data_IF_229045354399
#
_entry.id   IF_229045354399
#
_cell.length_a   1.000
_cell.length_b   1.000
_cell.length_c   1.000
_cell.angle_alpha   90.00
_cell.angle_beta   90.00
_cell.angle_gamma   90.00
#
_symmetry.space_group_name_H-M   'P 1'
#
loop_
_entity.id
_entity.type
_entity.pdbx_description
1 polymer ?
#
# COMPACT_ATOMS: atom_id res chain seq x y z
N UNK A 1 25.32 39.64 -16.13
CA UNK A 1 24.94 41.21 -15.48
C UNK A 1 26.07 41.26 -15.03
N UNK A 2 27.42 41.30 -15.81
CA UNK A 2 28.50 41.98 -15.51
C UNK A 2 28.62 43.49 -16.59
N UNK A 3 27.99 43.57 -17.28
CA UNK A 3 28.04 44.29 -18.78
C UNK A 3 27.03 45.60 -18.33
N UNK A 4 26.25 45.84 -17.22
CA UNK A 4 25.57 46.93 -17.68
C UNK A 4 26.02 48.62 -16.61
N UNK A 5 26.64 49.15 -17.07
CA UNK A 5 27.03 50.45 -16.55
C UNK A 5 26.35 51.27 -15.76
N UNK A 6 24.91 51.26 -16.11
CA UNK A 6 23.63 52.31 -15.85
C UNK A 6 22.95 51.77 -14.94
N UNK A 7 22.88 50.12 -14.40
CA UNK A 7 22.06 49.97 -13.75
C UNK A 7 22.63 50.43 -12.02
N UNK A 8 21.96 51.11 -11.20
CA UNK A 8 22.69 51.51 -10.35
C UNK A 8 23.62 50.32 -8.73
N UNK A 9 23.86 50.41 -7.57
CA UNK A 9 23.83 49.49 -6.62
C UNK A 9 22.89 48.98 -6.12
N UNK A 10 21.82 49.62 -5.63
CA UNK A 10 20.75 49.85 -5.03
C UNK A 10 19.56 48.66 -6.06
N UNK A 11 19.61 49.02 -6.97
CA UNK A 11 19.03 48.43 -8.13
C UNK A 11 19.33 46.78 -8.58
N UNK A 12 20.74 46.70 -8.23
CA UNK A 12 21.09 45.49 -8.31
C UNK A 12 21.06 44.57 -7.03
N UNK A 13 20.65 44.97 -6.02
CA UNK A 13 20.47 44.62 -4.62
C UNK A 13 18.84 43.99 -4.58
N UNK A 14 18.56 45.29 -5.41
CA UNK A 14 16.91 44.90 -5.53
C UNK A 14 16.80 44.04 -6.04
N UNK A 15 17.08 43.85 -7.17
CA UNK A 15 16.84 42.31 -8.10
C UNK A 15 17.62 41.48 -7.61
N UNK A 16 18.94 41.14 -6.97
CA UNK A 16 18.93 40.07 -6.27
C UNK A 16 18.49 39.41 -5.14
N UNK A 17 17.58 40.22 -4.52
CA UNK A 17 16.59 40.25 -3.44
C UNK A 17 15.26 39.63 -3.87
N UNK A 18 14.90 40.15 -4.88
CA UNK A 18 13.90 39.72 -5.78
C UNK A 18 14.00 38.55 -6.31
N UNK A 19 15.05 38.30 -7.03
CA UNK A 19 15.37 37.00 -7.03
C UNK A 19 15.46 35.92 -6.38
N UNK A 20 16.06 35.60 -5.34
CA UNK A 20 15.72 34.73 -4.22
C UNK A 20 14.74 34.96 -3.55
N UNK A 21 13.64 35.68 -3.77
CA UNK A 21 12.13 35.78 -3.25
C UNK A 21 11.25 34.62 -3.94
N UNK A 22 11.41 35.24 -5.45
CA UNK A 22 10.92 34.24 -6.73
C UNK A 22 11.16 32.89 -6.41
N UNK A 23 12.73 32.71 -6.62
CA UNK A 23 12.90 31.25 -6.01
C UNK A 23 12.22 30.97 -5.29
N UNK A 24 11.88 31.41 -4.29
CA UNK A 24 11.46 30.77 -2.66
C UNK A 24 10.15 30.70 -2.85
N UNK A 25 9.40 31.78 -3.48
CA UNK A 25 7.93 31.03 -3.94
C UNK A 25 7.34 30.03 -4.66
N UNK A 26 8.32 29.66 -6.12
CA UNK A 26 8.34 28.59 -6.80
C UNK A 26 8.76 27.62 -5.91
N UNK A 27 9.38 27.52 -4.90
CA UNK A 27 9.69 26.38 -4.14
C UNK A 27 8.42 26.23 -3.02
N UNK A 28 7.50 27.02 -2.86
CA UNK A 28 6.47 26.99 -2.01
C UNK A 28 5.42 26.81 -2.84
N UNK A 29 5.07 27.13 -4.04
CA UNK A 29 4.19 26.78 -4.94
C UNK A 29 4.76 25.02 -5.66
N UNK A 30 5.39 24.35 -5.24
CA UNK A 30 5.87 22.87 -5.37
C UNK A 30 5.68 22.53 -4.11
N UNK A 31 5.87 22.72 -3.29
CA UNK A 31 5.30 22.64 -1.76
C UNK A 31 3.94 22.38 -1.62
N UNK A 32 3.27 23.48 -1.65
CA UNK A 32 1.57 23.65 -2.35
C UNK A 32 1.05 21.96 -2.93
N UNK A 33 1.66 22.80 -3.92
CA UNK A 33 1.21 21.30 -5.46
C UNK A 33 1.05 20.16 -5.24
N UNK A 34 2.12 19.57 -4.45
CA UNK A 34 2.94 18.07 -3.66
C UNK A 34 2.19 17.80 -2.58
N UNK A 35 1.63 18.79 -1.90
CA UNK A 35 1.28 18.82 -0.41
C UNK A 35 0.76 17.17 -0.04
N UNK A 36 1.52 16.50 1.21
CA UNK A 36 1.08 15.38 1.55
C UNK A 36 1.16 14.10 0.60
N UNK A 37 1.92 14.59 -0.94
CA UNK A 37 2.15 13.40 -1.80
C UNK A 37 3.19 12.49 -1.45
N UNK A 38 4.30 12.68 -0.43
CA UNK A 38 5.07 12.15 -0.88
C UNK A 38 6.25 11.93 -1.93
N UNK A 39 5.72 13.11 -2.96
CA UNK A 39 6.78 12.95 -4.10
C UNK A 39 8.22 13.03 -4.06
N UNK A 40 8.66 11.80 -4.77
CA UNK A 40 10.43 11.89 -4.86
C UNK A 40 10.95 13.37 -5.27
N UNK A 41 10.64 13.26 -6.65
CA UNK A 41 10.84 14.45 -7.38
C UNK A 41 10.86 15.67 -6.65
N UNK A 42 9.49 15.95 -6.49
CA UNK A 42 9.24 17.25 -5.50
C UNK A 42 10.30 17.69 -4.81
N UNK A 43 10.93 16.48 -3.43
CA UNK A 43 11.22 17.05 -2.66
C UNK A 43 12.91 16.63 -2.65
N UNK A 44 13.71 15.95 -4.08
CA UNK A 44 14.65 16.45 -4.24
C UNK A 44 14.80 17.42 -4.72
N UNK A 45 13.94 18.27 -5.33
CA UNK A 45 14.17 19.38 -5.81
C UNK A 45 14.28 20.54 -5.03
N UNK A 46 13.16 20.27 -3.70
CA UNK A 46 13.51 21.35 -2.59
C UNK A 46 14.51 21.21 -2.07
N UNK A 47 14.83 19.78 -1.53
CA UNK A 47 16.12 19.89 -0.93
C UNK A 47 17.55 20.47 -1.20
N UNK A 48 17.19 20.11 -3.07
CA UNK A 48 18.41 20.97 -3.85
C UNK A 48 18.47 22.39 -3.54
N UNK A 49 17.36 23.11 -3.38
CA UNK A 49 16.85 24.48 -3.24
C UNK A 49 17.54 25.05 -1.01
N UNK A 50 17.34 24.04 -0.71
CA UNK A 50 17.53 24.19 0.89
C UNK A 50 18.79 24.41 0.83
N UNK A 51 19.86 22.98 0.54
CA UNK A 51 21.63 23.58 0.83
C UNK A 51 21.62 25.05 -0.28
N UNK A 52 21.23 24.63 -1.47
CA UNK A 52 21.71 25.83 -1.75
C UNK A 52 21.28 27.58 -1.27
N UNK A 53 20.48 27.44 -0.73
CA UNK A 53 20.00 28.42 -0.07
C UNK A 53 21.05 28.84 1.41
N UNK A 54 21.39 27.42 1.85
CA UNK A 54 22.40 28.12 2.67
C UNK A 54 23.60 28.08 2.43
N UNK A 55 24.20 27.67 1.69
CA UNK A 55 25.60 27.83 0.93
C UNK A 55 25.73 29.19 0.59
N UNK A 56 24.73 29.96 -0.23
CA UNK A 56 24.90 31.45 -0.42
C UNK A 56 24.53 32.08 1.05
N UNK A 57 23.79 31.57 2.15
CA UNK A 57 23.97 32.55 3.43
C UNK A 57 25.95 32.39 3.97
N UNK A 58 26.45 31.24 3.60
CA UNK A 58 27.39 31.21 4.28
C UNK A 58 28.28 31.98 3.17
N UNK A 59 28.43 32.50 2.24
CA UNK A 59 29.49 32.64 1.53
C UNK A 59 28.78 34.53 1.39
N UNK A 60 27.69 34.58 1.81
CA UNK A 60 27.36 36.45 1.89
C UNK A 60 28.17 36.74 2.95
N UNK A 61 29.43 37.91 2.81
CA UNK A 61 30.07 38.51 3.60
C UNK A 61 31.57 37.84 3.80
N UNK A 62 31.81 36.82 3.35
CA UNK A 62 32.91 36.59 3.07
C UNK A 62 34.04 37.31 1.96
N UNK A 63 34.33 37.48 2.20
CA UNK A 63 35.30 38.32 0.95
C UNK A 63 35.44 39.64 0.59
N UNK A 64 34.82 40.66 1.36
CA UNK A 64 35.13 41.75 1.88
C UNK A 64 34.21 42.30 0.06
N UNK A 65 33.50 41.64 -0.01
CA UNK A 65 32.45 41.81 -1.38
C UNK A 65 31.14 42.14 -0.58
N UNK A 66 30.74 43.04 -0.77
CA UNK A 66 29.21 43.66 -0.51
C UNK A 66 27.93 41.92 -0.98
N UNK A 67 27.70 41.78 -0.38
CA UNK A 67 26.38 40.21 -0.79
C UNK A 67 25.46 41.41 -1.15
N UNK A 68 24.97 41.35 -2.26
CA UNK A 68 23.49 41.78 -2.97
C UNK A 68 22.30 41.05 -2.13
N UNK A 69 22.62 40.20 -1.30
CA UNK A 69 21.46 39.81 -0.74
C UNK A 69 21.70 39.48 0.76
N UNK A 70 20.94 39.95 1.36
CA UNK A 70 21.14 40.53 3.18
C UNK A 70 21.10 39.14 3.34
N UNK A 71 21.24 38.78 4.74
CA UNK A 71 21.38 37.20 5.00
C UNK A 71 20.45 36.96 5.98
N UNK A 72 19.47 38.04 6.37
CA UNK A 72 17.76 38.15 6.78
C UNK A 72 16.85 37.21 5.45
N UNK A 73 16.88 37.70 4.48
CA UNK A 73 16.13 37.72 3.15
C UNK A 73 16.89 35.74 2.75
N UNK A 74 17.82 34.98 2.74
CA UNK A 74 18.48 34.04 3.18
C UNK A 74 17.55 33.28 3.89
N UNK A 75 17.55 33.61 4.71
CA UNK A 75 17.48 32.76 5.80
C UNK A 75 15.76 32.85 6.13
N UNK A 76 14.47 33.67 5.44
CA UNK A 76 13.51 33.49 5.27
C UNK A 76 13.28 32.68 4.01
N UNK A 77 14.00 32.67 3.34
CA UNK A 77 13.83 31.37 1.87
C UNK A 77 14.15 30.18 2.08
N UNK A 78 15.07 30.05 3.49
CA UNK A 78 15.65 28.65 4.00
C UNK A 78 14.22 28.11 4.94
N UNK A 79 13.25 29.14 5.72
CA UNK A 79 12.47 28.87 6.13
C UNK A 79 11.33 28.42 5.68
N UNK A 80 10.87 29.04 4.09
CA UNK A 80 9.86 28.48 3.23
C UNK A 80 10.60 27.79 2.49
N UNK A 81 11.20 27.37 2.35
CA UNK A 81 12.00 25.81 1.94
C UNK A 81 11.93 24.75 2.22
N UNK A 82 12.09 25.01 3.69
CA UNK A 82 11.95 23.78 4.68
C UNK A 82 10.43 23.62 4.76
N UNK A 83 9.51 24.81 4.91
CA UNK A 83 7.81 24.12 5.42
C UNK A 83 7.38 23.49 4.19
N UNK A 84 8.18 24.01 2.91
CA UNK A 84 7.26 23.47 1.76
C UNK A 84 8.03 21.75 1.40
N UNK A 85 8.88 21.80 1.96
CA UNK A 85 9.36 20.22 2.28
C UNK A 85 8.73 19.55 2.70
N UNK A 86 8.73 19.44 4.28
CA UNK A 86 7.74 19.23 5.08
C UNK A 86 6.38 19.26 4.48
N UNK A 87 5.91 19.72 3.87
CA UNK A 87 4.34 20.13 3.69
C UNK A 87 4.63 18.87 2.42
N UNK A 88 5.39 18.62 1.83
CA UNK A 88 5.50 17.36 0.39
C UNK A 88 5.57 16.16 1.03
N UNK A 89 6.83 16.12 2.24
CA UNK A 89 6.69 14.77 2.99
C UNK A 89 5.81 14.43 4.36
N UNK A 90 4.40 15.66 4.61
CA UNK A 90 3.94 15.73 5.80
C UNK A 90 3.27 14.10 5.98
N UNK A 91 3.82 13.65 7.32
CA UNK A 91 3.81 12.43 8.05
C UNK A 91 4.38 11.23 7.71
N UNK A 92 5.39 11.52 6.76
CA UNK A 92 6.01 10.63 6.58
C UNK A 92 7.28 10.27 7.35
N UNK A 93 7.66 10.81 7.74
CA UNK A 93 8.61 10.86 9.19
C UNK A 93 9.90 10.33 8.37
N UNK A 94 10.06 11.09 6.70
CA UNK A 94 11.47 11.15 5.89
C UNK A 94 12.52 11.28 6.39
N UNK A 95 13.44 10.34 6.53
CA UNK A 95 14.97 10.48 7.20
C UNK A 95 16.01 11.41 6.63
N UNK A 96 16.15 11.72 5.30
CA UNK A 96 16.31 12.52 4.66
C UNK A 96 15.77 13.76 5.10
N UNK A 97 14.81 14.76 4.89
CA UNK A 97 14.09 15.45 5.46
C UNK A 97 14.69 15.63 6.84
N UNK A 98 14.14 15.01 7.95
CA UNK A 98 14.49 15.18 8.97
C UNK A 98 16.08 15.27 9.59
N UNK A 99 17.05 15.09 8.79
CA UNK A 99 18.41 15.15 8.66
C UNK A 99 18.69 16.66 8.50
N UNK A 100 18.03 16.92 7.35
CA UNK A 100 18.09 18.31 7.00
C UNK A 100 17.51 19.44 8.43
N UNK A 101 16.05 19.19 8.80
CA UNK A 101 15.54 19.40 9.70
C UNK A 101 16.57 19.94 10.51
N UNK A 102 17.05 18.73 11.16
CA UNK A 102 17.91 18.77 11.88
C UNK A 102 19.42 19.69 11.79
N UNK A 103 20.15 19.90 10.95
CA UNK A 103 21.36 20.01 10.37
C UNK A 103 20.39 21.71 10.44
N UNK A 104 19.50 22.40 9.93
CA UNK A 104 19.15 23.64 9.83
C UNK A 104 19.07 23.89 11.23
N UNK A 105 18.14 23.42 12.24
CA UNK A 105 18.21 23.62 13.81
C UNK A 105 19.26 23.65 14.41
N UNK A 106 20.24 22.92 14.31
CA UNK A 106 21.29 23.15 14.81
C UNK A 106 22.79 24.00 14.66
N UNK A 107 22.02 24.83 13.16
CA UNK A 107 22.83 25.89 12.73
C UNK A 107 22.35 27.39 13.63
N UNK A 108 20.86 26.99 13.62
CA UNK A 108 20.41 28.06 14.48
C UNK A 108 20.82 27.76 15.94
N UNK A 109 21.29 26.75 16.53
CA UNK A 109 22.07 27.13 17.92
C UNK A 109 22.98 27.14 17.69
N UNK A 110 23.94 27.02 17.38
CA UNK A 110 25.51 27.67 17.07
C UNK A 110 25.62 28.94 16.89
N UNK A 111 24.74 29.53 16.28
CA UNK A 111 24.92 30.85 15.57
C UNK A 111 24.47 31.72 16.51
N UNK A 112 23.62 31.85 17.32
CA UNK A 112 22.69 32.78 17.73
C UNK A 112 23.42 33.59 18.27
N UNK A 113 24.60 34.08 18.58
CA UNK A 113 25.18 35.35 19.26
C UNK A 113 26.01 35.84 18.14
N UNK A 114 26.25 35.19 17.02
CA UNK A 114 26.95 36.12 15.99
C UNK A 114 26.00 36.02 14.53
N UNK A 115 25.14 35.66 13.96
CA UNK A 115 25.07 35.76 12.91
C UNK A 115 23.27 36.87 12.64
N UNK A 116 23.76 37.56 12.70
CA UNK A 116 22.40 38.97 12.02
C UNK A 116 21.19 38.50 11.34
N UNK A 117 21.26 37.33 11.23
CA UNK A 117 20.02 36.99 10.28
C UNK A 117 18.98 35.74 11.18
N UNK A 118 19.73 35.45 12.54
CA UNK A 118 19.07 34.57 12.90
C UNK A 118 17.51 35.04 13.49
N UNK A 119 16.74 34.86 13.21
CA UNK A 119 15.19 35.31 14.33
C UNK A 119 14.75 34.34 15.22
N UNK A 120 13.96 34.97 16.29
CA UNK A 120 12.97 33.81 16.39
C UNK A 120 11.89 33.29 15.43
N UNK A 121 11.55 33.92 14.19
CA UNK A 121 10.68 33.30 13.24
C UNK A 121 11.27 32.05 12.07
N UNK A 122 12.75 32.31 12.56
CA UNK A 122 13.34 30.84 11.97
C UNK A 122 12.86 30.06 12.39
N UNK A 123 13.45 29.70 13.95
CA UNK A 123 13.08 28.79 15.01
C UNK A 123 11.65 28.21 15.06
N UNK A 124 10.62 29.04 14.65
CA UNK A 124 9.34 28.98 14.76
C UNK A 124 8.99 28.20 13.46
N UNK A 125 9.30 28.74 12.00
CA UNK A 125 9.83 27.98 10.71
C UNK A 125 10.00 26.16 10.73
N UNK A 126 11.29 26.46 11.26
CA UNK A 126 11.58 24.82 11.38
C UNK A 126 10.95 24.12 12.08
N UNK A 127 10.37 24.33 13.19
CA UNK A 127 9.93 23.73 14.12
C UNK A 127 8.08 23.46 13.44
N UNK A 128 7.42 24.29 12.68
CA UNK A 128 6.68 24.15 12.09
C UNK A 128 6.88 23.02 11.33
N UNK A 129 8.20 23.17 10.23
CA UNK A 129 8.36 22.30 9.08
C UNK A 129 8.43 21.05 10.19
N UNK A 130 9.24 20.39 11.00
CA UNK A 130 9.03 19.55 12.02
C UNK A 130 8.08 18.75 12.41
N UNK A 131 6.93 19.44 12.53
CA UNK A 131 5.45 19.35 12.97
C UNK A 131 5.07 18.47 11.58
N UNK A 132 5.07 19.19 10.91
CA UNK A 132 4.58 18.62 9.62
C UNK A 132 5.02 17.55 9.13
N UNK A 133 6.68 17.29 9.18
CA UNK A 133 7.00 15.93 8.89
C UNK A 133 6.10 14.75 9.48
N UNK A 134 5.78 15.24 10.69
CA UNK A 134 5.27 13.94 11.61
C UNK A 134 3.70 14.29 11.99
N UNK A 135 3.09 14.76 10.98
CA UNK A 135 1.86 15.09 11.08
C UNK A 135 0.48 13.90 11.78
N UNK A 136 0.30 14.08 13.12
CA UNK A 136 -0.76 13.38 13.49
C UNK A 136 0.49 12.06 13.85
N UNK A 137 1.48 12.10 14.34
CA UNK A 137 2.29 11.09 14.58
C UNK A 137 2.63 10.00 13.46
N UNK A 138 2.43 10.64 12.45
CA UNK A 138 2.79 9.57 11.06
C UNK A 138 1.29 9.23 10.71
N UNK A 139 0.15 9.06 11.59
CA UNK A 139 -1.19 8.94 10.75
C UNK A 139 -1.69 9.45 9.64
N UNK A 140 -1.24 10.94 9.56
CA UNK A 140 -2.03 12.11 9.03
C UNK A 140 -1.59 12.50 7.54
N UNK A 141 -1.89 12.98 6.77
CA UNK A 141 -0.94 13.41 5.61
C UNK A 141 -2.42 15.32 5.33
N UNK A 142 -1.80 16.32 4.26
CA UNK A 142 -2.38 17.23 3.64
C UNK A 142 -2.84 16.38 2.82
N UNK A 143 -4.21 17.23 2.60
CA UNK A 143 -4.93 17.35 1.16
C UNK A 143 -4.68 18.30 0.25
N UNK A 144 -4.66 18.01 -0.96
CA UNK A 144 -4.49 19.15 -2.29
C UNK A 144 -5.73 19.58 -2.47
N UNK A 145 -6.96 19.54 -2.05
CA UNK A 145 -8.25 20.04 -2.62
C UNK A 145 -7.67 21.84 -2.28
N UNK A 146 -8.53 22.39 -2.80
CA UNK A 146 -8.85 24.03 -3.08
C UNK A 146 -8.51 24.99 -1.49
N UNK A 147 -9.77 23.86 -0.67
CA UNK A 147 -9.70 24.73 0.71
C UNK A 147 -8.52 24.34 1.81
N UNK A 148 -8.07 23.06 1.51
CA UNK A 148 -7.09 22.64 2.25
C UNK A 148 -5.54 23.45 1.65
N UNK A 149 -5.37 23.60 0.45
CA UNK A 149 -4.35 24.74 -0.41
C UNK A 149 -4.23 25.98 0.30
N UNK A 150 -5.39 26.67 0.22
CA UNK A 150 -6.37 27.95 0.71
C UNK A 150 -5.41 28.44 2.43
N UNK A 151 -5.79 26.85 3.12
CA UNK A 151 -5.39 26.87 4.62
C UNK A 151 -3.98 26.50 4.31
N UNK A 152 -2.93 25.78 4.02
CA UNK A 152 -1.69 25.37 3.75
C UNK A 152 -1.20 27.03 3.83
N UNK A 153 -1.87 27.72 2.26
CA UNK A 153 -0.94 29.17 2.05
C UNK A 153 -1.04 29.51 3.02
N UNK A 154 -2.14 30.14 4.04
CA UNK A 154 -2.48 31.11 5.30
C UNK A 154 -0.95 30.72 6.27
N UNK A 155 -1.08 29.50 6.39
CA UNK A 155 -0.72 28.49 7.57
C UNK A 155 1.02 28.69 7.43
N UNK A 156 1.38 28.62 6.43
CA UNK A 156 2.92 28.83 5.43
C UNK A 156 3.29 30.30 5.10
N UNK A 157 2.81 31.09 4.97
CA UNK A 157 2.59 32.53 5.05
C UNK A 157 4.13 32.91 5.62
N UNK A 158 4.91 33.38 4.80
CA UNK A 158 6.65 33.47 5.21
C UNK A 158 7.09 35.06 6.28
N UNK A 159 6.09 35.46 6.59
CA UNK A 159 6.19 36.32 7.77
C UNK A 159 5.83 36.25 9.60
N UNK A 160 7.37 35.89 10.22
CA UNK A 160 7.16 35.94 11.20
C UNK A 160 7.54 36.80 12.09
N UNK A 161 7.50 36.60 13.54
CA UNK A 161 8.25 37.78 14.83
C UNK A 161 9.59 37.50 14.68
N UNK A 162 10.27 38.72 14.72
CA UNK A 162 11.50 38.63 14.94
C UNK A 162 11.96 38.13 16.15
N UNK A 163 11.11 38.41 17.64
CA UNK A 163 11.65 38.00 18.15
C UNK A 163 10.84 37.34 19.04
N UNK A 164 10.72 36.65 20.71
CA UNK A 164 9.40 36.11 21.42
C UNK A 164 8.52 37.51 21.93
N UNK A 165 8.70 38.67 22.03
CA UNK A 165 8.45 39.53 22.72
C UNK A 165 7.82 40.60 21.57
N UNK A 166 7.78 40.22 20.69
CA UNK A 166 6.86 40.89 19.37
C UNK A 166 5.80 41.01 19.22
N UNK A 167 5.11 41.98 20.03
CA UNK A 167 3.65 41.98 19.54
C UNK A 167 2.49 42.17 18.39
N UNK A 168 3.56 42.19 17.08
CA UNK A 168 2.97 42.28 15.74
C UNK A 168 2.43 40.44 16.18
N UNK A 169 1.09 40.45 15.34
CA UNK A 169 0.39 39.57 14.71
C UNK A 169 1.29 38.68 13.93
N UNK A 170 1.52 39.48 12.99
CA UNK A 170 2.54 38.59 12.09
C UNK A 170 1.54 36.94 11.48
N UNK A 171 -0.25 37.25 11.51
CA UNK A 171 -0.40 36.34 10.99
C UNK A 171 -0.07 34.60 12.44
N UNK A 172 -0.01 35.11 13.19
CA UNK A 172 0.47 33.97 14.01
C UNK A 172 -1.01 33.15 14.65
N UNK A 173 -1.94 33.43 14.63
CA UNK A 173 -2.97 33.02 15.34
C UNK A 173 -4.07 32.03 13.42
N UNK A 174 -3.15 32.54 12.57
CA UNK A 174 -3.64 31.60 11.35
C UNK A 174 -2.52 30.98 11.02
N UNK A 175 -1.64 29.94 11.76
CA UNK A 175 -0.50 28.95 11.94
C UNK A 175 -1.21 27.74 11.74
N UNK A 176 -2.52 27.76 12.76
CA UNK A 176 -2.75 26.53 12.94
C UNK A 176 -3.76 26.04 12.16
N UNK A 177 -3.80 27.03 10.97
CA UNK A 177 -5.34 26.89 9.93
C UNK A 177 -4.88 25.13 9.04
N UNK A 178 -2.86 25.09 9.38
CA UNK A 178 -3.12 23.99 8.76
C UNK A 178 -3.51 22.22 9.07
N UNK A 179 -4.59 22.30 10.10
CA UNK A 179 -5.28 21.70 10.46
C UNK A 179 -6.68 21.11 9.69
N UNK A 180 -6.91 22.33 8.83
CA UNK A 180 -8.06 22.15 7.93
C UNK A 180 -7.46 21.02 7.08
N UNK A 181 -6.34 20.84 6.17
CA UNK A 181 -5.64 20.66 4.95
C UNK A 181 -5.17 18.43 6.06
N UNK A 182 -5.51 18.46 6.75
CA UNK A 182 -4.84 17.37 7.65
C UNK A 182 -6.03 16.27 7.61
N UNK A 183 -5.56 15.22 6.93
CA UNK A 183 -6.35 14.14 6.73
C UNK A 183 -6.11 12.91 7.06
N UNK A 184 -6.32 11.63 7.72
CA UNK A 184 -6.08 10.47 8.44
C UNK A 184 -6.47 9.81 7.03
N UNK A 185 -4.49 9.06 6.86
CA UNK A 185 -4.27 8.05 5.51
C UNK A 185 -3.51 7.35 5.87
N UNK A 186 -3.36 6.90 6.98
CA UNK A 186 -2.64 5.55 7.89
C UNK A 186 -3.34 4.10 6.96
N UNK A 187 -2.62 3.25 6.26
CA UNK A 187 -2.76 1.80 6.13
C UNK A 187 -1.88 1.12 7.23
N UNK A 188 -2.56 0.10 7.73
CA UNK A 188 -2.22 -1.02 8.81
C UNK A 188 -2.46 -2.19 8.08
N UNK A 189 -1.53 -3.45 8.26
CA UNK A 189 -1.76 -4.55 8.17
C UNK A 189 -1.76 -5.20 9.54
N UNK A 190 -2.50 -6.12 9.37
CA UNK A 190 -2.89 -6.98 10.47
C UNK A 190 -2.87 -8.46 10.37
N UNK A 191 -2.65 -9.46 10.53
CA UNK A 191 -2.52 -10.44 10.62
C UNK A 191 -3.78 -11.15 10.51
N UNK A 192 -4.44 -11.97 9.40
CA UNK A 192 -6.06 -12.22 9.59
C UNK A 192 -6.50 -13.40 10.87
N UNK A 193 -5.15 -14.32 11.15
CA UNK A 193 -5.95 -15.42 12.37
C UNK A 193 -5.20 -14.95 13.46
N UNK A 194 -4.30 -14.05 14.21
CA UNK A 194 -3.43 -13.33 15.32
C UNK A 194 -4.23 -11.96 15.44
N UNK A 195 -4.67 -11.55 14.25
CA UNK A 195 -5.27 -9.91 14.79
C UNK A 195 -4.05 -8.77 14.97
N UNK A 196 -2.60 -9.66 14.84
CA UNK A 196 -1.68 -8.56 15.34
C UNK A 196 -1.19 -7.67 14.36
N UNK A 197 -0.81 -6.83 13.86
CA UNK A 197 0.15 -5.60 13.61
C UNK A 197 1.29 -6.07 12.71
N UNK A 198 1.25 -6.52 11.77
CA UNK A 198 2.41 -6.64 10.55
C UNK A 198 2.63 -5.65 9.87
N UNK A 199 4.25 -5.74 9.62
CA UNK A 199 4.56 -5.08 8.64
C UNK A 199 4.76 -5.90 7.04
N UNK A 200 4.45 -5.71 6.37
CA UNK A 200 4.02 -5.88 4.88
C UNK A 200 3.83 -5.06 3.69
N UNK A 201 5.48 -5.76 2.48
CA UNK A 201 5.16 -4.84 1.43
C UNK A 201 4.74 -4.64 0.81
N UNK A 202 3.83 -3.76 0.24
CA UNK A 202 2.28 -3.08 -0.69
C UNK A 202 3.36 -2.25 -1.67
N UNK A 203 2.32 -2.50 -2.87
CA UNK A 203 2.56 -1.77 -3.81
C UNK A 203 1.00 -1.06 -3.93
N UNK A 204 0.77 0.49 -4.22
CA UNK A 204 -0.24 1.60 -4.14
C UNK A 204 0.13 1.62 -5.76
N UNK A 205 -1.12 1.91 -6.37
CA UNK A 205 -0.78 2.57 -7.96
C UNK A 205 -2.09 3.62 -7.80
N UNK A 206 -1.21 4.74 -7.73
CA UNK A 206 -2.18 6.18 -8.12
C UNK A 206 -2.43 6.52 -9.68
N UNK A 207 -3.32 6.77 -10.11
CA UNK A 207 -3.50 7.89 -11.14
C UNK A 207 -3.26 9.06 -10.88
N UNK A 208 -2.08 9.80 -11.69
CA UNK A 208 -1.74 11.11 -12.27
C UNK A 208 -2.75 12.16 -12.41
N UNK A 209 -2.88 13.36 -12.36
CA UNK A 209 -3.74 14.15 -12.48
C UNK A 209 -3.93 14.38 -14.41
N UNK A 210 -2.78 14.17 -14.91
CA UNK A 210 -2.42 13.58 -16.16
C UNK A 210 -3.21 12.17 -16.81
N UNK A 211 -3.67 11.59 -16.23
CA UNK A 211 -4.47 9.89 -16.35
C UNK A 211 -2.85 8.73 -16.34
N UNK A 212 -2.11 9.25 -16.13
CA UNK A 212 -0.84 8.40 -15.89
C UNK A 212 -0.93 7.52 -14.98
N UNK A 213 -1.00 6.12 -15.08
CA UNK A 213 -0.94 5.60 -13.66
C UNK A 213 1.02 4.79 -13.12
N UNK A 214 0.66 5.74 -11.45
CA UNK A 214 1.94 5.27 -11.02
C UNK A 214 2.33 4.37 -10.22
N UNK A 215 2.77 3.18 -10.01
CA UNK A 215 3.23 2.50 -9.07
C UNK A 215 4.21 2.57 -8.16
N UNK A 216 3.97 2.79 -6.98
CA UNK A 216 4.46 2.68 -5.58
C UNK A 216 5.16 1.33 -4.88
N UNK A 217 5.73 1.30 -4.36
CA UNK A 217 5.92 0.47 -3.24
C UNK A 217 6.26 0.78 -2.31
N UNK A 218 5.52 0.33 -1.38
CA UNK A 218 5.59 1.38 0.35
C UNK A 218 5.78 -0.08 1.25
N UNK A 219 5.99 -0.02 2.60
CA UNK A 219 5.34 -0.65 3.66
C UNK A 219 4.80 -0.57 4.37
N UNK A 220 4.43 -1.19 4.96
CA UNK A 220 3.47 -0.90 5.93
C UNK A 220 3.94 -0.74 7.61
N UNK A 221 3.32 0.29 8.49
CA UNK A 221 2.30 1.13 8.09
C UNK A 221 2.82 2.59 7.44
N UNK A 222 2.11 2.65 6.24
CA UNK A 222 2.05 3.64 5.44
C UNK A 222 1.32 4.39 5.01
N UNK A 223 1.44 6.05 4.41
CA UNK A 223 0.22 6.88 4.23
C UNK A 223 -0.51 6.50 2.52
N UNK A 224 -1.68 6.21 2.63
CA UNK A 224 -1.95 6.53 1.28
C UNK A 224 -2.21 7.52 0.54
N UNK A 225 -2.40 7.42 -0.84
CA UNK A 225 -2.41 8.93 -1.75
C UNK A 225 -3.87 9.20 -1.82
N UNK A 226 -4.39 10.30 -2.01
CA UNK A 226 -5.93 10.93 -2.40
C UNK A 226 -6.51 9.88 -2.69
N UNK A 227 -8.33 9.89 -2.13
CA UNK A 227 -8.72 8.46 -2.16
C UNK A 227 -9.67 8.74 -4.12
N UNK A 228 -9.22 10.34 -4.33
CA UNK A 228 -9.63 10.34 -5.43
C UNK A 228 -8.36 10.11 -6.61
N UNK A 229 -7.36 9.44 -6.35
CA UNK A 229 -5.83 9.11 -7.23
C UNK A 229 -5.78 7.93 -6.88
N UNK A 230 -6.04 7.00 -5.81
CA UNK A 230 -6.02 5.38 -5.52
C UNK A 230 -7.02 4.78 -6.51
N UNK A 231 -6.01 4.01 -7.06
CA UNK A 231 -6.67 3.11 -8.14
C UNK A 231 -6.56 1.41 -7.61
N UNK A 232 -5.23 0.70 -7.19
CA UNK A 232 -5.34 -0.57 -6.62
C UNK A 232 -3.81 -0.37 -5.49
N UNK A 233 -4.13 -1.48 -4.28
CA UNK A 233 -3.62 -1.73 -3.27
C UNK A 233 -3.21 -3.00 -3.53
N UNK A 234 -1.99 -3.66 -4.00
CA UNK A 234 -1.52 -4.96 -3.74
C UNK A 234 -0.42 -5.75 -2.69
N UNK A 235 -0.58 -6.51 -2.48
CA UNK A 235 0.57 -7.16 -1.49
C UNK A 235 1.20 -7.72 -2.35
N UNK A 236 2.76 -7.65 -1.99
CA UNK A 236 3.64 -7.88 -2.29
C UNK A 236 4.73 -8.79 -1.40
N UNK A 237 4.04 -9.78 -0.79
CA UNK A 237 5.10 -10.39 0.23
C UNK A 237 5.19 -11.70 0.14
N UNK A 238 6.55 -12.25 0.57
CA UNK A 238 6.68 -13.71 0.47
C UNK A 238 6.35 -14.39 1.33
N UNK A 239 5.54 -13.63 2.41
CA UNK A 239 5.17 -14.45 3.84
C UNK A 239 3.74 -14.37 3.78
N UNK A 240 3.54 -13.41 2.75
CA UNK A 240 1.58 -13.36 2.94
C UNK A 240 1.25 -13.83 1.75
N UNK A 241 0.06 -14.43 1.80
CA UNK A 241 -0.99 -14.54 0.36
C UNK A 241 -1.29 -13.35 -0.26
N UNK A 242 -0.59 -12.96 -2.38
CA UNK A 242 -0.89 -12.13 -2.33
C UNK A 242 -2.96 -11.09 -2.38
N UNK A 243 -3.17 -10.17 -2.19
CA UNK A 243 -4.01 -9.35 -2.31
C UNK A 243 -4.78 -8.40 -3.04
N UNK A 244 -5.10 -8.72 -4.15
CA UNK A 244 -4.96 -7.56 -5.44
C UNK A 244 -6.19 -6.85 -5.28
N UNK A 245 -6.13 -5.43 -4.63
CA UNK A 245 -7.76 -4.30 -4.27
C UNK A 245 -7.88 -3.50 -5.88
N UNK A 246 -7.64 -3.80 -6.90
CA UNK A 246 -8.60 -3.11 -7.84
C UNK A 246 -9.29 -2.63 -8.04
N UNK A 247 -9.48 -1.48 -7.57
CA UNK A 247 -11.07 -0.43 -6.56
C UNK A 247 -11.93 -0.24 -8.11
N UNK A 248 -11.40 -0.45 -9.49
CA UNK A 248 -12.48 -0.26 -10.59
C UNK A 248 -13.22 -1.56 -10.94
N UNK A 249 -12.82 -2.71 -10.33
CA UNK A 249 -13.49 -3.76 -9.94
C UNK A 249 -14.27 -4.38 -9.11
N UNK A 250 -13.45 -3.80 -7.76
CA UNK A 250 -14.31 -3.88 -6.47
C UNK A 250 -15.20 -2.69 -5.78
N UNK A 251 -15.04 -1.86 -6.85
CA UNK A 251 -15.62 -0.72 -6.61
C UNK A 251 -15.68 0.38 -5.63
N UNK A 252 -15.91 1.44 -5.73
CA UNK A 252 -15.94 2.59 -4.53
C UNK A 252 -16.02 2.77 -2.76
N UNK A 253 -16.75 1.69 -2.92
CA UNK A 253 -17.21 1.37 -1.69
C UNK A 253 -16.28 0.83 -0.66
N UNK A 254 -15.50 -0.24 -1.50
CA UNK A 254 -14.71 -0.60 -1.00
C UNK A 254 -13.48 0.24 -0.62
N UNK A 255 -13.14 1.16 -1.36
CA UNK A 255 -11.59 2.25 -0.91
C UNK A 255 -12.74 3.00 0.62
N UNK A 256 -13.50 3.48 -0.04
CA UNK A 256 -14.08 4.18 1.49
C UNK A 256 -14.04 3.73 2.91
N UNK A 257 -14.56 2.28 2.43
CA UNK A 257 -13.84 1.32 3.47
C UNK A 257 -12.63 0.97 4.02
N UNK A 258 -11.95 0.73 2.88
CA UNK A 258 -10.55 1.09 3.17
C UNK A 258 -9.94 2.00 3.91
N UNK A 259 -10.18 3.24 3.26
CA UNK A 259 -9.82 4.54 4.33
C UNK A 259 -10.41 4.34 5.41
N UNK A 260 -12.03 4.22 5.59
CA UNK A 260 -12.74 4.18 7.13
C UNK A 260 -11.61 3.23 8.09
N UNK A 261 -11.68 1.75 7.79
CA UNK A 261 -11.07 0.99 8.74
C UNK A 261 -9.20 0.71 8.47
N UNK A 262 -8.36 1.39 7.83
CA UNK A 262 -7.39 1.80 8.09
C UNK A 262 -6.47 0.64 7.95
N UNK A 263 -7.23 -0.76 8.41
CA UNK A 263 -6.15 -1.98 8.79
C UNK A 263 -6.43 -2.93 7.68
N UNK A 264 -6.05 -3.69 6.72
CA UNK A 264 -6.06 -4.39 5.73
C UNK A 264 -5.82 -5.89 6.29
N UNK A 265 -6.67 -7.05 6.83
CA UNK A 265 -6.03 -7.79 7.33
C UNK A 265 -5.03 -9.22 5.70
N UNK A 266 -4.18 -9.64 6.32
CA UNK A 266 -3.19 -10.42 5.52
C UNK A 266 -3.02 -11.72 5.79
N UNK A 267 -3.22 -12.61 5.08
CA UNK A 267 -3.18 -14.31 5.56
C UNK A 267 -1.79 -14.80 5.57
N UNK A 268 -1.35 -15.43 6.34
CA UNK A 268 0.38 -15.96 6.14
C UNK A 268 0.08 -17.09 5.88
N UNK A 269 1.49 -17.03 4.94
CA UNK A 269 1.33 -18.11 3.99
C UNK A 269 2.28 -19.47 5.37
N UNK A 270 1.51 -20.75 4.71
CA UNK A 270 2.17 -22.13 5.44
C UNK A 270 3.43 -22.26 5.91
N UNK A 271 4.24 -22.12 4.64
CA UNK A 271 5.74 -22.25 5.00
C UNK A 271 6.33 -21.16 5.34
N UNK A 272 5.95 -20.23 5.36
CA UNK A 272 6.67 -18.73 5.87
C UNK A 272 7.32 -18.41 6.86
N UNK A 273 8.54 -18.44 7.00
CA UNK A 273 9.18 -18.06 8.72
C UNK A 273 8.92 -16.94 9.24
N UNK A 274 9.33 -17.04 10.57
CA UNK A 274 9.44 -15.27 11.46
C UNK A 274 9.99 -15.22 11.02
N UNK A 275 9.64 -13.80 11.44
CA UNK A 275 10.62 -12.37 10.56
C UNK A 275 11.85 -12.05 11.55
N UNK A 276 12.37 -12.59 12.76
CA UNK A 276 13.26 -13.57 13.40
C UNK A 276 14.26 -14.25 12.58
N UNK A 277 13.84 -14.81 11.80
CA UNK A 277 14.40 -16.00 11.34
C UNK A 277 14.76 -15.68 9.80
N UNK A 278 14.09 -14.44 9.26
CA UNK A 278 14.01 -14.22 7.99
C UNK A 278 13.47 -12.83 7.51
N UNK A 279 14.69 -11.86 8.23
CA UNK A 279 14.06 -10.32 7.68
C UNK A 279 13.85 -10.04 6.42
N UNK A 280 14.48 -10.50 5.48
CA UNK A 280 14.28 -9.62 4.47
C UNK A 280 12.98 -10.95 3.63
N UNK A 281 12.63 -12.00 3.73
CA UNK A 281 11.68 -12.93 3.35
C UNK A 281 12.03 -14.00 2.19
N UNK A 282 13.59 -13.62 2.03
CA UNK A 282 14.12 -13.92 1.04
C UNK A 282 13.81 -15.90 1.33
N UNK A 283 14.03 -16.53 2.45
CA UNK A 283 14.21 -17.49 2.76
C UNK A 283 12.38 -18.41 2.42
N UNK A 284 11.93 -17.27 3.34
CA UNK A 284 10.01 -17.86 3.16
C UNK A 284 9.49 -17.57 1.49
N UNK A 285 10.05 -16.89 1.05
CA UNK A 285 10.01 -17.14 -0.96
C UNK A 285 10.03 -18.76 -0.94
N UNK A 286 11.53 -19.27 -0.69
CA UNK A 286 12.19 -20.35 -1.43
C UNK A 286 11.52 -21.27 -0.52
N UNK A 287 10.76 -21.43 0.48
CA UNK A 287 10.37 -22.37 1.41
C UNK A 287 8.69 -22.28 0.89
N UNK A 288 8.42 -21.43 0.70
CA UNK A 288 6.68 -21.52 -0.03
C UNK A 288 6.53 -21.81 -1.65
N UNK A 289 7.69 -21.63 -2.32
CA UNK A 289 7.82 -21.77 -3.92
C UNK A 289 8.23 -23.98 -3.46
N UNK A 290 9.16 -24.15 -2.73
CA UNK A 290 9.46 -25.52 -2.59
C UNK A 290 8.11 -26.52 -1.86
N UNK A 291 7.41 -25.62 -1.20
CA UNK A 291 6.15 -26.72 -0.63
C UNK A 291 4.97 -26.39 -1.67
N UNK A 292 4.44 -25.51 -2.14
CA UNK A 292 3.83 -25.81 -3.47
C UNK A 292 4.45 -26.32 -4.32
N UNK A 293 5.80 -26.67 -5.44
CA UNK A 293 6.25 -27.86 -6.00
C UNK A 293 5.82 -28.74 -5.61
N UNK A 294 6.40 -29.51 -4.32
CA UNK A 294 6.49 -30.57 -3.74
C UNK A 294 4.49 -31.14 -3.42
N UNK A 295 3.55 -30.17 -3.14
CA UNK A 295 2.11 -30.30 -3.27
C UNK A 295 1.68 -30.78 -4.80
N UNK A 296 2.07 -29.88 -5.90
CA UNK A 296 2.01 -29.87 -7.12
C UNK A 296 2.24 -31.18 -7.57
N UNK A 297 3.57 -31.85 -7.07
CA UNK A 297 4.24 -32.69 -7.36
C UNK A 297 3.21 -34.03 -6.92
N UNK A 298 2.73 -34.35 -5.65
CA UNK A 298 1.98 -35.33 -4.79
C UNK A 298 0.36 -34.93 -5.28
N UNK A 299 0.01 -33.84 -6.06
CA UNK A 299 -1.31 -34.04 -6.93
C UNK A 299 -1.51 -34.49 -8.03
N UNK A 300 0.01 -34.34 -8.74
CA UNK A 300 -0.20 -35.06 -10.13
C UNK A 300 -0.38 -36.54 -10.71
N UNK A 301 -1.23 -36.07 -11.21
CA UNK A 301 -1.95 -37.72 -11.64
C UNK A 301 -0.90 -38.97 -11.78
N UNK A 302 -0.72 -39.92 -11.70
CA UNK A 302 0.15 -41.11 -11.94
C UNK A 302 0.12 -41.13 -13.48
N UNK A 303 0.99 -41.11 -14.12
CA UNK A 303 1.52 -40.84 -15.41
C UNK A 303 0.49 -42.11 -16.10
N UNK A 304 -0.45 -42.26 -16.17
CA UNK A 304 -0.63 -43.40 -17.28
C UNK A 304 -0.56 -43.91 -18.17
N UNK A 305 1.24 -44.47 -17.92
CA UNK A 305 1.55 -45.50 -19.59
C UNK A 305 1.40 -46.48 -19.78
N UNK A 306 0.00 -46.50 -20.50
CA UNK A 306 -0.13 -48.00 -21.12
C UNK A 306 0.03 -49.19 -20.82
N UNK A 307 -1.09 -49.41 -19.83
CA UNK A 307 -0.61 -51.06 -19.15
C UNK A 307 -2.50 -51.14 -19.11
N UNK A 308 -2.93 -51.24 -19.55
CA UNK A 308 -4.96 -51.71 -18.78
C UNK A 308 -4.97 -52.85 -18.53
N UNK A 309 -4.18 -52.96 -17.19
CA UNK A 309 -5.11 -53.86 -16.79
C UNK A 309 -6.03 -53.82 -15.59
N UNK A 310 -7.30 -54.67 -15.68
CA UNK A 310 -8.48 -54.06 -15.22
C UNK A 310 -8.36 -54.19 -14.07
N UNK A 311 -7.10 -54.92 -13.48
CA UNK A 311 -6.94 -55.73 -12.21
C UNK A 311 -6.70 -54.05 -11.09
N UNK A 312 -6.14 -53.11 -11.40
CA UNK A 312 -5.12 -52.06 -11.03
C UNK A 312 -6.12 -50.90 -10.24
N UNK A 313 -7.05 -50.89 -10.75
CA UNK A 313 -8.11 -49.75 -10.30
C UNK A 313 -8.01 -49.57 -8.91
N UNK A 314 -8.41 -50.49 -7.86
CA UNK A 314 -8.08 -50.11 -6.01
C UNK A 314 -6.78 -49.16 -6.22
N UNK A 315 -5.81 -49.50 -6.28
CA UNK A 315 -4.54 -49.31 -6.45
C UNK A 315 -4.02 -47.68 -6.84
N UNK A 316 -4.64 -47.62 -7.41
CA UNK A 316 -4.45 -46.01 -8.23
C UNK A 316 -5.24 -45.24 -7.71
N UNK A 317 -6.63 -45.46 -6.89
CA UNK A 317 -7.24 -44.96 -6.32
C UNK A 317 -6.84 -44.60 -4.47
N UNK A 318 -6.42 -45.71 -3.77
CA UNK A 318 -5.34 -45.04 -3.14
C UNK A 318 -4.23 -44.42 -3.00
N UNK A 319 -4.05 -44.68 -4.07
CA UNK A 319 -2.16 -43.37 -4.14
C UNK A 319 -3.05 -42.29 -4.74
N UNK A 320 -4.12 -41.95 -5.32
CA UNK A 320 -4.64 -40.81 -5.54
C UNK A 320 -4.96 -39.77 -4.01
N UNK A 321 -5.56 -40.62 -3.43
CA UNK A 321 -6.63 -40.71 -1.98
C UNK A 321 -5.37 -40.08 -1.42
N UNK A 322 -3.83 -40.56 -0.77
CA UNK A 322 -2.94 -40.71 -0.43
C UNK A 322 -1.97 -39.13 -0.98
N UNK A 323 -2.19 -38.75 -2.15
CA UNK A 323 -1.68 -37.85 -2.16
C UNK A 323 -2.25 -36.59 -2.19
N UNK A 324 -3.57 -36.69 -2.23
CA UNK A 324 -4.90 -35.62 -1.85
C UNK A 324 -4.87 -35.22 -0.25
N UNK A 325 -4.07 -36.03 0.56
CA UNK A 325 -3.93 -36.19 2.23
C UNK A 325 -2.83 -35.16 1.87
N UNK A 326 -1.40 -35.65 1.85
CA UNK A 326 -0.39 -34.74 1.45
C UNK A 326 -0.34 -33.92 1.31
N UNK A 327 -0.97 -33.25 0.14
CA UNK A 327 -1.35 -31.72 -0.41
C UNK A 327 -2.14 -31.48 0.87
N UNK A 328 -3.25 -31.74 1.43
CA UNK A 328 -3.58 -31.17 2.43
C UNK A 328 -3.28 -30.96 3.93
N UNK A 329 -2.28 -31.64 3.80
CA UNK A 329 -1.42 -31.43 5.00
C UNK A 329 -0.75 -30.14 5.18
N UNK A 330 0.10 -30.11 3.99
CA UNK A 330 1.02 -28.71 3.72
C UNK A 330 0.56 -27.22 3.33
N UNK A 331 -0.93 -27.75 2.60
CA UNK A 331 -1.46 -26.37 2.34
C UNK A 331 -2.30 -25.46 3.29
N UNK A 332 -3.60 -26.51 4.38
CA UNK A 332 -4.31 -26.29 5.36
C UNK A 332 -3.62 -25.69 6.16
N UNK A 333 -3.49 -24.64 7.23
CA UNK A 333 -3.06 -23.96 8.21
C UNK A 333 -4.70 -24.39 9.09
N UNK A 334 -5.98 -24.23 8.96
CA UNK A 334 -6.99 -24.22 9.26
C UNK A 334 -7.09 -26.21 9.84
N UNK A 335 -7.36 -26.18 11.46
CA UNK A 335 -7.35 -27.67 11.53
C UNK A 335 -8.92 -28.30 11.01
N UNK A 336 -10.00 -27.57 11.05
CA UNK A 336 -11.42 -27.67 10.76
C UNK A 336 -11.18 -28.32 9.37
N UNK A 337 -10.66 -27.05 8.42
CA UNK A 337 -10.49 -27.00 6.79
C UNK A 337 -9.86 -28.64 6.67
N UNK A 338 -8.22 -28.84 7.47
CA UNK A 338 -7.89 -29.96 6.95
C UNK A 338 -8.43 -31.39 6.98
N UNK A 339 -9.16 -31.13 8.67
CA UNK A 339 -9.73 -32.37 8.63
C UNK A 339 -10.97 -32.68 7.91
N UNK A 340 -11.51 -31.96 7.08
CA UNK A 340 -12.57 -31.98 6.04
C UNK A 340 -12.15 -32.58 5.19
N UNK A 341 -11.12 -31.55 4.79
CA UNK A 341 -9.98 -32.19 3.14
C UNK A 341 -9.59 -34.01 3.49
N UNK A 342 -9.18 -34.02 4.59
CA UNK A 342 -8.50 -35.37 4.75
C UNK A 342 -9.99 -35.98 4.73
N UNK A 343 -10.91 -35.93 5.01
CA UNK A 343 -12.22 -37.14 4.82
C UNK A 343 -12.72 -37.26 3.97
N UNK A 344 -12.68 -35.60 2.97
CA UNK A 344 -13.32 -36.14 1.41
C UNK A 344 -12.02 -36.76 0.36
N UNK A 345 -11.12 -37.07 0.92
CA UNK A 345 -9.96 -37.74 0.00
C UNK A 345 -9.95 -39.35 0.51
N UNK A 346 -10.59 -39.82 2.14
CA UNK A 346 -11.20 -40.71 2.66
C UNK A 346 -12.27 -41.80 1.66
N UNK A 347 -12.62 -40.75 1.43
CA UNK A 347 -14.30 -41.15 0.57
C UNK A 347 -14.29 -42.03 -1.19
N UNK A 348 -14.91 -42.08 -1.85
CA UNK A 348 -15.10 -42.51 -2.95
C UNK A 348 -13.91 -42.20 -3.96
N UNK A 349 -13.34 -42.74 -5.00
CA UNK A 349 -12.29 -42.07 -6.08
C UNK A 349 -12.81 -41.48 -6.67
N UNK A 350 -14.12 -40.64 -6.72
CA UNK A 350 -14.49 -39.20 -7.75
C UNK A 350 -14.12 -37.96 -6.59
N UNK A 351 -14.65 -38.67 -5.21
CA UNK A 351 -14.69 -37.45 -4.49
C UNK A 351 -12.83 -37.49 -4.22
N UNK A 352 -12.26 -38.09 -3.98
CA UNK A 352 -10.82 -37.62 -3.65
C UNK A 352 -10.35 -37.38 -4.84
N UNK A 353 -10.04 -37.32 -5.82
CA UNK A 353 -9.95 -37.01 -7.54
C UNK A 353 -10.41 -35.45 -7.57
N UNK A 354 -11.69 -35.29 -7.26
CA UNK A 354 -12.23 -33.68 -6.90
C UNK A 354 -11.42 -32.96 -5.93
N UNK A 355 -11.01 -33.55 -4.81
CA UNK A 355 -10.58 -32.37 -3.67
C UNK A 355 -9.07 -32.20 -4.26
N UNK A 356 -8.28 -33.27 -4.32
CA UNK A 356 -7.46 -33.03 -5.46
C UNK A 356 -6.49 -31.86 -5.93
N UNK A 357 -8.30 -32.28 -7.09
CA UNK A 357 -8.40 -31.19 -8.32
C UNK A 357 -8.50 -29.61 -7.56
N UNK A 358 -9.37 -29.76 -7.07
CA UNK A 358 -9.82 -28.11 -6.24
C UNK A 358 -8.42 -27.65 -5.10
N UNK A 359 -7.60 -28.77 -4.53
CA UNK A 359 -6.72 -28.16 -4.19
C UNK A 359 -5.37 -27.52 -4.89
N UNK A 360 -5.39 -28.40 -6.00
CA UNK A 360 -4.36 -28.09 -7.15
C UNK A 360 -4.89 -26.38 -7.34
N UNK A 361 -5.90 -26.30 -7.72
CA UNK A 361 -6.68 -24.84 -8.32
C UNK A 361 -6.41 -23.43 -6.85
N UNK A 362 -6.61 -24.44 -5.93
CA UNK A 362 -6.56 -23.40 -5.03
C UNK A 362 -5.12 -22.61 -4.33
N UNK A 363 -4.24 -23.82 -4.78
CA UNK A 363 -2.70 -23.47 -4.52
C UNK A 363 -2.31 -23.02 -5.71
N UNK A 364 -2.83 -23.14 -6.82
CA UNK A 364 -2.21 -22.34 -8.26
C UNK A 364 -2.54 -20.84 -8.18
N UNK A 365 -4.08 -20.46 -7.57
CA UNK A 365 -4.44 -19.22 -7.54
C UNK A 365 -3.87 -18.63 -6.09
N UNK A 366 -3.14 -18.89 -4.85
CA UNK A 366 -2.88 -19.20 -3.83
C UNK A 366 -4.03 -18.40 -2.92
N UNK A 367 -5.09 -18.58 -2.93
CA UNK A 367 -6.50 -18.41 -2.62
C UNK A 367 -6.79 -19.34 -1.45
N UNK A 368 -6.16 -19.78 -0.36
CA UNK A 368 -6.86 -21.30 0.68
C UNK A 368 -8.03 -21.22 0.79
N UNK A 369 -8.93 -20.08 1.18
CA UNK A 369 -10.74 -19.73 1.28
C UNK A 369 -11.17 -20.66 1.00
N UNK A 370 -10.79 -20.51 -0.54
CA UNK A 370 -11.39 -21.14 -1.66
C UNK A 370 -11.95 -22.58 -1.95
N UNK A 371 -10.66 -23.52 -0.97
CA UNK A 371 -11.04 -25.12 -1.10
C UNK A 371 -12.53 -24.93 -0.20
N UNK A 372 -12.78 -23.89 0.83
CA UNK A 372 -14.20 -24.29 1.61
C UNK A 372 -15.33 -24.51 0.39
N UNK A 373 -15.45 -23.58 -0.27
CA UNK A 373 -16.23 -23.46 -1.52
C UNK A 373 -16.44 -24.38 -2.50
N UNK A 374 -15.14 -24.88 -2.64
CA UNK A 374 -14.89 -25.97 -3.81
C UNK A 374 -15.75 -27.56 -3.13
N UNK A 375 -15.54 -27.49 -1.86
CA UNK A 375 -15.96 -28.54 -0.72
C UNK A 375 -17.31 -28.59 -0.66
N UNK A 376 -17.81 -27.55 -0.67
CA UNK A 376 -19.39 -27.11 0.10
C UNK A 376 -20.27 -27.52 -1.10
N UNK A 377 -19.58 -27.00 -2.30
CA UNK A 377 -20.17 -27.45 -3.90
C UNK A 377 -19.88 -29.00 -4.24
N UNK A 378 -19.29 -29.65 -3.75
CA UNK A 378 -19.28 -31.07 -4.29
C UNK A 378 -20.41 -31.54 -3.08
N UNK A 379 -20.53 -31.42 -1.85
CA UNK A 379 -21.34 -31.83 -1.13
C UNK A 379 -22.81 -31.49 -1.39
N UNK A 380 -22.87 -30.42 -1.97
CA UNK A 380 -24.57 -29.84 -2.73
C UNK A 380 -24.87 -30.94 -3.48
N UNK A 381 -23.66 -30.94 -4.65
CA UNK A 381 -23.97 -31.75 -6.23
C UNK A 381 -23.99 -33.47 -5.35
N UNK A 382 -23.42 -34.04 -4.36
CA UNK A 382 -23.42 -34.99 -3.95
C UNK A 382 -24.93 -35.31 -3.40
N UNK A 383 -25.51 -34.20 -2.72
CA UNK A 383 -26.73 -34.21 -1.94
C UNK A 383 -27.76 -34.38 -3.38
N UNK A 384 -27.11 -33.80 -4.02
CA UNK A 384 -28.80 -33.39 -5.23
C UNK A 384 -28.70 -35.28 -6.18
N UNK A 385 -27.25 -35.51 -6.37
CA UNK A 385 -27.83 -37.02 -7.10
C UNK A 385 -28.05 -38.01 -6.31
N UNK A 386 -27.92 -38.02 -5.02
CA UNK A 386 -28.65 -38.59 -3.95
C UNK A 386 -29.93 -38.51 -4.08
N UNK A 387 -30.39 -37.14 -4.34
CA UNK A 387 -31.73 -36.84 -4.38
C UNK A 387 -32.13 -37.40 -5.68
N UNK A 388 -31.86 -36.94 -6.80
CA UNK A 388 -32.45 -37.83 -7.71
C UNK A 388 -32.26 -38.86 -7.95
N UNK A 389 -31.74 -39.79 -7.26
CA UNK A 389 -31.86 -41.31 -7.20
C UNK A 389 -33.10 -41.54 -6.40
N UNK A 390 -33.06 -41.18 -5.28
CA UNK A 390 -34.39 -41.47 -4.76
C UNK A 390 -35.71 -40.65 -5.25
N UNK A 391 -35.53 -40.37 -5.75
CA UNK A 391 -36.82 -39.53 -5.96
C UNK A 391 -37.35 -40.10 -7.30
N UNK A 392 -37.78 -41.31 -7.27
CA UNK A 392 -38.85 -41.84 -7.97
C UNK A 392 -40.31 -41.57 -7.81
N UNK A 393 -40.70 -40.77 -6.19
CA UNK A 393 -42.09 -40.35 -5.92
C UNK A 393 -41.87 -39.46 -5.20
N UNK A 394 -41.36 -38.25 -5.43
CA UNK A 394 -41.24 -37.47 -4.71
C UNK A 394 -41.06 -36.12 -5.16
N UNK A 395 -42.44 -34.62 -5.38
CA UNK A 395 -42.23 -33.79 -5.95
C UNK A 395 -41.62 -32.62 -4.84
N UNK A 396 -41.31 -32.96 -3.51
CA UNK A 396 -40.41 -32.30 -2.95
C UNK A 396 -39.17 -32.44 -3.00
N UNK A 397 -38.79 -33.55 -3.59
CA UNK A 397 -37.18 -33.99 -3.80
C UNK A 397 -37.12 -33.38 -4.99
N UNK A 398 -37.61 -33.01 -5.95
CA UNK A 398 -37.29 -32.16 -7.13
C UNK A 398 -37.70 -30.99 -6.85
N UNK A 399 -38.37 -30.21 -6.00
CA UNK A 399 -38.19 -29.24 -5.80
C UNK A 399 -36.46 -28.74 -4.75
N UNK A 400 -36.41 -29.61 -3.91
CA UNK A 400 -35.09 -28.95 -3.59
C UNK A 400 -33.75 -29.66 -4.23
N UNK A 401 -34.26 -30.60 -5.49
CA UNK A 401 -33.06 -30.49 -6.60
C UNK A 401 -32.90 -29.32 -7.20
N UNK A 402 -33.89 -28.45 -7.47
CA UNK A 402 -33.91 -27.35 -8.50
C UNK A 402 -33.44 -25.86 -7.40
N UNK A 403 -33.65 -26.24 -6.19
CA UNK A 403 -32.87 -24.83 -5.12
C UNK A 403 -31.58 -25.14 -5.40
N UNK A 404 -31.16 -26.36 -5.34
CA UNK A 404 -29.40 -26.48 -5.05
C UNK A 404 -28.76 -26.59 -6.93
N UNK A 405 -29.50 -27.02 -7.81
CA UNK A 405 -29.29 -26.85 -9.06
C UNK A 405 -29.34 -24.57 -9.72
N UNK A 406 -30.23 -23.99 -8.94
CA UNK A 406 -30.06 -22.63 -9.19
C UNK A 406 -28.63 -21.87 -8.13
N UNK A 407 -28.23 -22.38 -7.14
CA UNK A 407 -26.90 -22.94 -6.14
C UNK A 407 -25.79 -22.50 -6.72
N UNK A 408 -26.23 -23.74 -7.49
CA UNK A 408 -24.54 -23.96 -8.72
C UNK A 408 -24.61 -23.28 -9.92
N UNK A 409 -25.41 -22.93 -10.17
CA UNK A 409 -25.93 -21.61 -11.28
C UNK A 409 -25.12 -20.39 -10.83
N UNK A 410 -25.83 -20.08 -9.49
CA UNK A 410 -25.32 -18.32 -8.87
C UNK A 410 -23.36 -18.82 -8.55
N UNK A 411 -23.50 -19.88 -7.78
CA UNK A 411 -21.77 -20.48 -7.83
C UNK A 411 -20.79 -20.38 -8.55
N UNK A 412 -21.70 -20.88 -10.44
CA UNK A 412 -20.53 -21.00 -11.32
C UNK A 412 -20.38 -19.24 -12.05
N UNK A 413 -21.79 -18.60 -12.10
CA UNK A 413 -21.81 -16.80 -12.23
C UNK A 413 -20.72 -15.78 -11.46
N UNK A 414 -20.53 -16.76 -10.05
CA UNK A 414 -19.60 -15.95 -9.26
C UNK A 414 -18.32 -16.35 -9.21
N UNK A 415 -18.11 -16.70 -9.88
CA UNK A 415 -16.39 -17.93 -10.37
C UNK A 415 -16.26 -17.28 -12.02
N UNK A 416 -17.58 -16.99 -12.53
CA UNK A 416 -17.04 -16.06 -14.30
C UNK A 416 -16.83 -14.66 -13.80
N UNK A 417 -17.83 -14.24 -12.51
CA UNK A 417 -17.22 -12.81 -12.25
C UNK A 417 -15.84 -12.71 -11.87
N UNK A 418 -15.26 -13.60 -10.91
CA UNK A 418 -14.23 -13.49 -10.51
C UNK A 418 -12.81 -13.69 -11.45
N UNK A 419 -13.20 -13.63 -13.15
CA UNK A 419 -12.02 -14.18 -13.55
C UNK A 419 -11.73 -15.62 -13.38
N UNK A 420 -12.10 -16.54 -12.67
CA UNK A 420 -11.60 -18.04 -12.90
C UNK A 420 -12.32 -18.69 -14.14
N UNK A 421 -11.20 -19.50 -14.64
CA UNK A 421 -11.24 -20.11 -16.24
C UNK A 421 -11.98 -20.94 -15.94
N UNK A 422 -13.34 -20.93 -16.51
CA UNK A 422 -14.46 -21.59 -16.10
C UNK A 422 -14.01 -22.94 -17.17
N UNK A 423 -13.41 -22.81 -18.15
CA UNK A 423 -12.97 -23.83 -19.21
C UNK A 423 -11.74 -24.94 -18.63
N UNK A 424 -11.46 -24.57 -17.11
CA UNK A 424 -10.31 -25.42 -16.57
C UNK A 424 -10.82 -26.00 -15.06
N UNK A 425 -12.23 -25.49 -15.17
CA UNK A 425 -13.27 -25.79 -14.22
C UNK A 425 -14.20 -26.82 -15.02
N UNK A 426 -13.96 -27.04 -15.90
CA UNK A 426 -15.26 -28.27 -16.63
C UNK A 426 -14.25 -29.44 -16.29
N UNK A 427 -13.05 -29.56 -16.65
CA UNK A 427 -12.60 -30.97 -16.20
C UNK A 427 -12.26 -31.51 -14.82
N UNK A 428 -12.89 -30.01 -14.01
CA UNK A 428 -13.07 -30.31 -12.23
C UNK A 428 -14.21 -30.60 -12.21
N UNK A 429 -15.27 -30.20 -12.59
CA UNK A 429 -16.87 -30.95 -12.14
C UNK A 429 -16.78 -32.18 -13.09
N UNK A 430 -17.31 -33.16 -12.41
CA UNK A 430 -17.80 -34.38 -13.54
C UNK A 430 -19.02 -33.91 -14.47
N UNK A 431 -18.47 -33.99 -15.54
CA UNK A 431 -19.42 -33.67 -16.73
C UNK A 431 -21.02 -34.75 -16.29
N UNK A 432 -20.59 -35.73 -15.98
CA UNK A 432 -21.84 -36.70 -15.46
C UNK A 432 -22.78 -36.33 -14.52
N UNK A 433 -22.14 -35.64 -13.27
CA UNK A 433 -23.13 -35.32 -12.60
C UNK A 433 -23.90 -33.84 -13.12
N UNK A 434 -23.69 -33.12 -14.04
CA UNK A 434 -24.03 -31.86 -14.35
C UNK A 434 -25.21 -32.15 -15.79
N UNK A 435 -25.19 -33.64 -16.30
CA UNK A 435 -25.88 -34.22 -17.16
C UNK A 435 -26.77 -34.87 -16.64
N UNK A 436 -26.62 -35.39 -15.61
CA UNK A 436 -27.96 -36.57 -14.97
C UNK A 436 -28.83 -35.95 -14.02
#
# INVERSE_FOLDING_TARGET
LNDSSWVGEADREAIAQTYVYVLAGACMSIGLRYAGSGNAEASATLRHYAFKFVEWKKTAGQDGKETLVTKSALETCIGVVAMSLSCVMAGTGDLPTLRLLRHLRLRLEKNASSDAGLTYGAHVAIGLANGFLFLGGGTQTFSTDNESIAALLIAMFPQFSENPNDNRWYCQAYRHLYALAARERLLDTVDANTLEPVSTPIEITAVTPRGKEVSTQLVTPCLLPDPATLSRVRIISPRYWSLDLNFARVGEKAKETLYALRSLPVQRRTASLSYEMDRTGAKSQLATALHAAGARAALKPPSIESSVDENSAPLANATAARAGRDAADVFASDATLLAFAKHMCDGSSDRAGYTAAALRECMGREVPKSLRSYVDMYASCEALTRSIEKSEKGVVAAALAISDLRLLDAFHGLLKRSNVDVDAMDDVLPMPMLLA
#
